data_IF_142298532772
#
_entry.id   IF_142298532772
#
_cell.length_a   1.000
_cell.length_b   1.000
_cell.length_c   1.000
_cell.angle_alpha   90.00
_cell.angle_beta   90.00
_cell.angle_gamma   90.00
#
_symmetry.space_group_name_H-M   'P 1'
#
loop_
_entity.id
_entity.type
_entity.pdbx_description
1 polymer ?
#
# COMPACT_ATOMS: atom_id res chain seq x y z
N UNK A 1 0.84 11.92 13.28
CA UNK A 1 1.23 10.77 12.91
C UNK A 1 -0.32 9.95 13.85
N UNK A 2 -0.60 9.88 14.70
CA UNK A 2 -2.16 9.44 14.86
C UNK A 2 -3.33 8.98 14.28
N UNK A 3 -3.63 9.95 13.71
CA UNK A 3 -4.65 9.73 12.80
C UNK A 3 -4.32 8.91 11.41
N UNK A 4 -2.56 8.49 11.43
CA UNK A 4 -2.85 8.05 10.73
C UNK A 4 -2.75 6.23 10.89
N UNK A 5 -2.65 6.35 12.18
CA UNK A 5 -2.79 4.43 13.04
C UNK A 5 -4.61 4.26 13.24
N UNK A 6 -5.42 5.87 13.11
CA UNK A 6 -6.43 5.35 13.36
C UNK A 6 -7.13 4.92 11.77
N UNK A 7 -6.78 5.67 10.96
CA UNK A 7 -6.90 5.22 9.48
C UNK A 7 -6.71 3.82 9.06
N UNK A 8 -5.31 3.22 9.50
CA UNK A 8 -4.89 1.67 9.07
C UNK A 8 -5.65 1.29 9.96
N UNK A 9 -5.90 1.46 11.01
CA UNK A 9 -6.74 0.55 12.44
C UNK A 9 -8.49 0.62 11.68
N UNK A 10 -8.99 1.35 10.88
CA UNK A 10 -10.47 1.26 10.59
C UNK A 10 -10.41 0.02 9.59
N UNK A 11 -9.21 0.29 8.44
CA UNK A 11 -8.64 -0.32 6.93
C UNK A 11 -8.73 -1.88 7.68
N UNK A 12 -7.78 -1.94 8.89
CA UNK A 12 -7.53 -2.99 9.45
C UNK A 12 -9.14 -4.21 9.69
N UNK A 13 -9.81 -3.23 10.32
CA UNK A 13 -11.34 -3.73 11.01
C UNK A 13 -12.38 -4.27 9.94
N UNK A 14 -12.20 -2.87 9.01
CA UNK A 14 -12.66 -3.22 8.01
C UNK A 14 -12.55 -5.05 6.70
N UNK A 15 -10.83 -4.77 6.36
CA UNK A 15 -10.00 -6.08 5.27
C UNK A 15 -9.52 -6.90 6.17
N UNK A 16 -8.89 -6.64 7.32
CA UNK A 16 -8.55 -7.76 7.98
C UNK A 16 -7.25 -7.54 7.40
N UNK A 17 -6.13 -6.42 6.66
CA UNK A 17 -4.98 -6.65 6.38
C UNK A 17 -4.19 -5.71 7.37
N UNK A 18 -3.13 -6.14 8.04
CA UNK A 18 -2.94 -5.81 9.27
C UNK A 18 -2.20 -4.53 9.38
N UNK A 19 -1.94 -4.05 10.52
CA UNK A 19 -1.59 -2.41 10.05
C UNK A 19 0.00 -2.34 9.43
N UNK A 20 0.60 -3.09 9.88
CA UNK A 20 2.24 -2.68 9.69
C UNK A 20 2.19 -3.35 8.27
N UNK A 21 1.65 -3.88 7.68
CA UNK A 21 1.86 -4.38 5.98
C UNK A 21 1.32 -3.38 5.46
N UNK A 22 -0.11 -2.25 5.80
CA UNK A 22 -0.11 -1.02 4.52
C UNK A 22 0.61 -0.49 5.12
N UNK A 23 1.16 0.19 6.24
CA UNK A 23 2.23 0.86 6.54
C UNK A 23 3.69 0.76 5.33
N UNK A 24 3.90 -0.55 5.70
CA UNK A 24 5.33 -0.84 4.93
C UNK A 24 5.18 -0.76 3.56
N UNK A 25 3.59 -0.74 3.00
CA UNK A 25 3.43 -0.66 1.48
C UNK A 25 3.55 0.84 1.11
N UNK A 26 3.21 1.88 1.72
CA UNK A 26 2.92 2.67 2.00
C UNK A 26 4.85 3.09 2.08
N UNK A 27 5.34 3.11 3.07
CA UNK A 27 6.96 3.51 3.15
C UNK A 27 7.29 3.20 2.07
N UNK A 28 7.37 1.88 1.25
CA UNK A 28 7.87 1.14 0.11
C UNK A 28 7.46 1.96 -1.40
N UNK A 29 6.27 2.55 -1.54
CA UNK A 29 5.55 2.98 -2.34
C UNK A 29 6.31 4.70 -2.92
N UNK A 30 5.61 5.27 -1.78
CA UNK A 30 6.12 6.74 -1.49
C UNK A 30 6.96 7.80 -0.65
N UNK A 31 7.27 6.50 0.56
CA UNK A 31 8.17 7.02 1.38
C UNK A 31 6.83 8.37 2.27
N UNK A 32 5.70 7.79 2.30
CA UNK A 32 4.77 8.88 3.00
C UNK A 32 4.61 9.98 2.01
N UNK A 33 4.86 10.11 0.93
CA UNK A 33 4.76 11.31 -0.02
C UNK A 33 3.41 11.60 -0.82
N UNK A 34 2.72 11.93 -0.53
CA UNK A 34 0.88 12.02 -0.95
C UNK A 34 1.21 12.64 -2.21
N UNK A 35 2.18 13.57 -2.76
CA UNK A 35 2.02 13.85 -4.09
C UNK A 35 3.18 12.92 -5.08
N UNK A 36 3.73 11.72 -4.39
CA UNK A 36 4.60 10.92 -5.36
C UNK A 36 3.91 10.87 -6.57
N UNK A 37 4.87 10.67 -7.48
CA UNK A 37 4.77 9.80 -9.20
C UNK A 37 5.77 9.48 -9.54
N UNK A 38 5.60 8.56 -10.41
CA UNK A 38 6.80 7.99 -11.22
C UNK A 38 7.58 9.42 -11.79
N UNK A 39 8.68 9.01 -12.11
CA UNK A 39 9.78 10.06 -12.62
C UNK A 39 9.82 9.99 -14.06
N UNK A 40 9.41 11.48 -15.07
CA UNK A 40 8.92 11.02 -16.12
C UNK A 40 10.24 10.58 -16.92
N UNK A 41 10.12 9.92 -18.25
CA UNK A 41 11.12 9.27 -18.56
C UNK A 41 11.68 10.78 -19.71
N UNK A 42 12.86 10.52 -20.00
CA UNK A 42 13.32 11.83 -20.62
C UNK A 42 13.41 11.32 -22.29
N UNK A 43 13.37 12.36 -23.42
CA UNK A 43 13.30 12.25 -24.46
C UNK A 43 14.80 12.80 -24.51
N UNK A 44 15.33 11.73 -25.58
CA UNK A 44 17.00 12.17 -25.31
C UNK A 44 17.93 12.45 -24.30
N UNK A 45 17.21 12.36 -23.22
CA UNK A 45 17.81 12.25 -21.71
C UNK A 45 17.89 13.28 -21.56
N UNK A 46 17.27 14.45 -21.84
CA UNK A 46 16.96 15.98 -21.51
C UNK A 46 16.04 16.40 -21.43
N UNK A 47 14.63 16.14 -22.43
CA UNK A 47 13.68 16.39 -22.43
C UNK A 47 12.37 15.62 -21.57
N UNK A 48 11.62 16.18 -20.58
CA UNK A 48 10.86 15.04 -19.52
C UNK A 48 9.55 14.77 -20.89
N UNK A 49 9.17 13.77 -20.95
CA UNK A 49 8.53 13.43 -22.02
C UNK A 49 6.86 12.86 -21.39
N UNK A 50 7.05 11.46 -21.31
CA UNK A 50 6.02 10.91 -20.25
C UNK A 50 6.45 10.11 -19.37
N UNK A 51 5.13 9.73 -18.49
CA UNK A 51 5.36 9.22 -17.52
C UNK A 51 5.14 7.58 -17.61
N UNK A 52 5.87 6.59 -17.12
CA UNK A 52 5.55 5.41 -17.25
C UNK A 52 4.19 4.58 -17.00
N UNK A 53 4.08 5.27 -16.11
CA UNK A 53 2.97 4.64 -15.51
C UNK A 53 2.10 5.49 -14.54
N UNK A 54 0.45 5.55 -14.34
CA UNK A 54 -0.45 6.44 -13.61
C UNK A 54 -0.64 6.65 -12.24
N UNK A 55 0.48 5.65 -12.03
CA UNK A 55 0.49 5.67 -10.37
C UNK A 55 0.36 6.77 -9.65
N UNK A 56 0.19 6.98 -8.52
CA UNK A 56 -0.09 8.48 -7.94
C UNK A 56 -0.28 8.19 -6.13
N UNK A 57 0.22 9.13 -5.34
CA UNK A 57 0.10 9.44 -4.36
C UNK A 57 0.56 8.61 -3.13
N UNK A 58 0.19 8.53 -1.88
CA UNK A 58 0.45 7.19 -0.91
C UNK A 58 0.65 6.16 -1.28
N UNK A 59 -0.21 5.19 -2.09
CA UNK A 59 -0.35 3.84 -2.44
C UNK A 59 0.31 3.51 -3.66
N UNK A 60 0.96 4.25 -4.70
CA UNK A 60 0.96 4.59 -6.19
C UNK A 60 0.09 3.20 -6.61
N UNK A 61 -0.93 3.58 -6.40
CA UNK A 61 -2.31 2.34 -7.37
C UNK A 61 -2.10 3.24 -8.56
N UNK A 62 -2.18 2.46 -9.49
CA UNK A 62 -2.65 2.77 -10.80
C UNK A 62 -4.09 2.92 -11.22
N UNK A 63 -4.23 4.00 -12.60
CA UNK A 63 -5.74 4.31 -12.32
C UNK A 63 -6.67 3.69 -12.79
N UNK A 64 -6.43 2.11 -13.26
CA UNK A 64 -7.22 0.98 -14.13
C UNK A 64 -7.65 0.59 -12.15
N UNK A 65 -6.62 0.07 -11.67
CA UNK A 65 -6.71 -0.29 -10.11
C UNK A 65 -7.32 0.15 -8.99
N UNK A 66 -7.43 1.49 -9.06
CA UNK A 66 -7.91 2.56 -8.68
C UNK A 66 -9.33 2.63 -8.83
N UNK A 67 -9.60 3.05 -10.27
CA UNK A 67 -11.12 2.82 -10.65
C UNK A 67 -11.85 1.57 -10.10
N UNK A 68 -11.23 0.32 -10.05
CA UNK A 68 -11.98 -1.09 -9.53
C UNK A 68 -11.67 -0.78 -8.10
N UNK A 69 -10.99 -0.47 -7.41
CA UNK A 69 -11.53 -0.23 -6.15
C UNK A 69 -12.84 0.20 -5.51
N UNK A 70 -12.59 1.85 -6.21
CA UNK A 70 -14.01 2.53 -5.63
C UNK A 70 -14.98 1.95 -6.68
N UNK A 71 -15.00 1.44 -7.77
CA UNK A 71 -16.18 0.61 -8.14
C UNK A 71 -16.99 -0.45 -7.10
N UNK A 72 -15.84 -1.49 -6.55
CA UNK A 72 -16.26 -2.30 -5.76
C UNK A 72 -16.58 -1.70 -4.29
N UNK A 73 -15.99 -0.83 -3.75
CA UNK A 73 -16.36 -0.53 -2.72
C UNK A 73 -17.19 0.75 -2.53
N UNK A 74 -17.37 1.41 -3.48
CA UNK A 74 -18.57 2.32 -3.48
C UNK A 74 -18.21 3.90 -3.20
N UNK A 75 -16.92 3.61 -2.79
CA UNK A 75 -16.14 4.86 -2.52
C UNK A 75 -15.84 5.78 -3.44
N UNK A 76 -16.79 6.40 -4.05
CA UNK A 76 -16.56 7.39 -5.07
C UNK A 76 -15.87 8.63 -5.32
N UNK A 77 -15.93 8.84 -3.77
CA UNK A 77 -14.57 10.35 -3.10
C UNK A 77 -13.43 10.01 -2.94
N UNK A 78 -12.80 8.77 -3.31
CA UNK A 78 -12.01 8.45 -2.65
C UNK A 78 -10.41 8.74 -3.83
N UNK A 79 -9.58 9.50 -3.07
CA UNK A 79 -8.37 10.26 -4.00
C UNK A 79 -7.18 9.54 -3.51
N UNK A 80 -6.04 9.01 -4.15
CA UNK A 80 -5.28 8.71 -3.92
C UNK A 80 -3.79 9.29 -3.22
N UNK A 81 -4.33 10.54 -3.12
CA UNK A 81 -3.62 11.97 -2.41
C UNK A 81 -4.00 11.65 -0.91
N UNK A 82 -5.05 11.21 -0.40
CA UNK A 82 -5.68 11.18 0.82
C UNK A 82 -5.38 9.21 1.49
N UNK A 83 -4.53 10.05 2.71
CA UNK A 83 -3.85 8.75 3.56
C UNK A 83 -4.98 7.66 3.71
N UNK A 84 -6.25 8.11 4.35
CA UNK A 84 -7.15 7.38 4.77
C UNK A 84 -7.84 6.32 3.46
N UNK A 85 -7.74 7.14 2.45
CA UNK A 85 -8.37 6.60 1.19
C UNK A 85 -7.39 5.36 0.74
N UNK A 86 -5.61 5.78 0.77
CA UNK A 86 -4.66 5.07 0.61
C UNK A 86 -4.51 4.08 1.19
N UNK A 87 -4.69 3.88 2.63
CA UNK A 87 -4.57 2.60 3.83
C UNK A 87 -6.01 1.90 2.95
N UNK A 88 -7.08 2.44 3.02
CA UNK A 88 -8.57 1.43 2.50
C UNK A 88 -8.34 0.51 1.70
N UNK A 89 -7.85 1.32 0.30
CA UNK A 89 -7.28 0.81 -1.17
C UNK A 89 -6.45 -0.50 -0.68
N UNK A 90 -5.32 0.18 0.18
CA UNK A 90 -4.04 -1.33 0.14
C UNK A 90 -4.89 -2.64 0.99
N UNK A 91 -5.57 -2.16 2.23
CA UNK A 91 -6.40 -3.07 2.92
C UNK A 91 -7.47 -3.66 1.69
N UNK A 92 -8.02 -3.22 0.58
CA UNK A 92 -8.90 -3.42 -0.37
C UNK A 92 -7.93 -5.18 -0.95
N UNK A 93 -6.98 -4.02 -1.22
CA UNK A 93 -6.13 -5.18 -2.28
C UNK A 93 -5.45 -5.99 -1.28
N UNK A 94 -4.66 -6.08 -0.37
CA UNK A 94 -4.78 -7.07 0.80
C UNK A 94 -5.37 -8.48 0.59
N UNK A 95 -6.89 -8.23 0.96
CA UNK A 95 -7.99 -9.09 0.86
C UNK A 95 -8.17 -9.88 -0.26
N UNK A 96 -7.98 -8.79 -1.56
CA UNK A 96 -8.35 -9.71 -2.53
C UNK A 96 -7.30 -10.29 -3.31
N UNK A 97 -6.16 -9.88 -2.82
CA UNK A 97 -5.27 -11.00 -3.31
C UNK A 97 -5.35 -12.53 -2.10
N UNK A 98 -5.68 -12.40 -1.23
CA UNK A 98 -5.70 -13.65 -0.16
C UNK A 98 -7.28 -14.39 -0.67
N UNK A 99 -7.93 -13.65 -1.46
CA UNK A 99 -9.41 -14.75 -2.38
C UNK A 99 -8.47 -15.11 -3.37
N UNK A 100 -7.65 -14.32 -4.37
CA UNK A 100 -7.65 -14.79 -5.33
C UNK A 100 -6.12 -15.61 -5.49
N UNK A 101 -5.18 -15.34 -4.93
CA UNK A 101 -4.24 -16.44 -4.83
C UNK A 101 -3.93 -17.13 -3.53
N UNK A 102 -4.63 -17.29 -2.77
CA UNK A 102 -4.48 -17.97 -1.63
C UNK A 102 -3.57 -17.69 -0.53
N UNK A 103 -3.11 -15.90 -0.95
CA UNK A 103 -1.72 -15.59 0.04
C UNK A 103 -2.09 -15.45 1.41
N UNK A 104 -1.95 -15.24 2.63
CA UNK A 104 -2.08 -14.86 3.62
C UNK A 104 -2.09 -13.57 4.26
N UNK A 105 -3.14 -12.61 4.27
CA UNK A 105 -3.17 -11.19 4.87
C UNK A 105 -1.84 -10.73 5.81
N UNK A 106 -1.28 -11.97 6.64
CA UNK A 106 -0.33 -11.50 6.91
C UNK A 106 1.48 -11.95 6.12
N UNK A 107 1.28 -12.00 5.36
CA UNK A 107 2.44 -12.70 4.53
C UNK A 107 2.85 -11.92 3.75
N UNK A 108 3.53 -10.64 3.88
CA UNK A 108 4.22 -9.12 3.78
C UNK A 108 4.81 -9.26 2.42
N UNK A 109 5.85 -10.74 2.21
CA UNK A 109 6.37 -10.98 1.12
C UNK A 109 5.76 -10.95 -0.26
N UNK A 110 4.92 -12.17 0.13
CA UNK A 110 4.06 -12.52 -1.53
C UNK A 110 2.87 -11.57 -1.70
N UNK A 111 1.86 -10.88 -0.74
CA UNK A 111 1.26 -9.83 -0.93
C UNK A 111 2.02 -8.51 -1.40
N UNK A 112 3.21 -7.96 -1.39
CA UNK A 112 3.78 -7.32 -2.04
C UNK A 112 4.51 -7.59 -3.10
N UNK A 113 4.50 -8.63 -3.82
CA UNK A 113 5.13 -9.01 -5.10
C UNK A 113 3.79 -9.03 -5.54
N UNK A 114 2.53 -9.54 -5.28
CA UNK A 114 1.00 -9.72 -6.26
C UNK A 114 0.69 -8.12 -6.15
N UNK A 115 1.30 -7.21 -5.08
CA UNK A 115 0.93 -5.56 -5.39
C UNK A 115 1.70 -5.02 -6.43
N UNK A 116 3.30 -5.29 -6.37
CA UNK A 116 4.03 -5.14 -7.19
C UNK A 116 3.66 -5.57 -9.13
N UNK A 117 3.31 -6.66 -8.84
CA UNK A 117 2.82 -7.55 -10.32
C UNK A 117 2.03 -7.15 -11.03
N UNK A 118 0.71 -6.95 -10.27
CA UNK A 118 -1.07 -7.26 -10.37
C UNK A 118 -0.85 -8.83 -10.12
N UNK A 119 -2.26 -9.05 -10.13
CA UNK A 119 -2.62 -10.51 -9.93
C UNK A 119 -2.29 -11.71 -11.10
N UNK A 120 -2.78 -10.54 -11.95
CA UNK A 120 -2.64 -11.54 -13.77
C UNK A 120 -1.28 -12.23 -14.00
N UNK A 121 0.21 -11.17 -13.44
CA UNK A 121 1.56 -11.59 -13.62
C UNK A 121 2.02 -12.04 -12.67
N UNK A 122 1.22 -12.06 -11.19
CA UNK A 122 2.12 -12.82 -10.06
C UNK A 122 2.23 -13.70 -10.53
N UNK A 123 2.25 -14.92 -11.04
CA UNK A 123 3.11 -16.22 -11.13
C UNK A 123 4.59 -16.12 -11.91
N UNK A 124 4.71 -15.17 -12.73
CA UNK A 124 6.13 -14.58 -13.30
C UNK A 124 7.12 -13.80 -12.39
N UNK A 125 6.74 -13.58 -10.65
CA UNK A 125 7.25 -12.80 -9.92
C UNK A 125 9.32 -13.35 -9.84
N UNK A 126 9.24 -14.11 -10.15
CA UNK A 126 10.35 -15.41 -10.14
C UNK A 126 11.19 -14.66 -11.18
N UNK A 127 10.88 -14.32 -12.28
CA UNK A 127 11.89 -13.58 -13.44
C UNK A 127 11.97 -12.56 -13.23
N UNK A 128 11.68 -11.71 -11.84
CA UNK A 128 11.72 -10.20 -11.84
C UNK A 128 12.27 -9.76 -10.67
N UNK A 129 13.73 -9.90 -10.70
CA UNK A 129 15.16 -9.71 -9.46
C UNK A 129 14.24 -8.73 -8.77
N UNK A 130 13.95 -7.35 -9.46
CA UNK A 130 13.76 -5.97 -8.61
C UNK A 130 12.19 -6.11 -7.83
N UNK A 131 10.99 -7.23 -8.39
CA UNK A 131 9.83 -7.31 -7.37
C UNK A 131 10.56 -7.98 -6.30
N UNK A 132 11.27 -9.21 -6.53
CA UNK A 132 11.95 -9.86 -5.48
C UNK A 132 12.45 -9.12 -4.28
N UNK A 133 13.81 -8.12 -4.69
CA UNK A 133 14.51 -6.94 -4.06
C UNK A 133 13.28 -6.24 -3.07
N UNK A 134 12.48 -5.87 -3.88
CA UNK A 134 11.26 -4.52 -3.33
C UNK A 134 10.65 -5.77 -1.95
N UNK A 135 10.20 -6.74 -2.38
CA UNK A 135 9.05 -7.44 -1.37
C UNK A 135 9.89 -8.24 0.18
N UNK A 136 11.50 -8.41 -0.40
CA UNK A 136 11.99 -8.54 0.77
C UNK A 136 12.57 -6.95 1.76
N UNK A 137 12.49 -6.02 1.06
CA UNK A 137 12.62 -4.76 1.88
C UNK A 137 11.22 -4.46 2.93
N UNK A 138 10.24 -4.51 2.19
CA UNK A 138 8.54 -4.48 2.69
C UNK A 138 8.62 -5.53 3.67
N UNK A 139 8.83 -6.78 3.35
CA UNK A 139 8.94 -8.05 4.86
C UNK A 139 9.71 -7.16 5.90
N UNK A 140 10.96 -6.39 5.74
CA UNK A 140 12.00 -6.11 6.91
C UNK A 140 11.65 -5.56 7.58
N UNK A 141 10.84 -3.95 6.41
CA UNK A 141 9.59 -3.09 6.73
C UNK A 141 8.59 -3.43 7.76
N UNK A 142 8.08 -4.14 7.23
CA UNK A 142 6.88 -4.80 7.96
C UNK A 142 7.25 -5.24 9.26
N UNK A 143 8.29 -6.13 9.64
CA UNK A 143 8.79 -6.57 10.75
C UNK A 143 8.95 -5.88 11.39
N UNK A 144 9.66 -4.82 10.97
CA UNK A 144 10.11 -3.76 12.11
C UNK A 144 8.93 -2.73 12.79
N UNK A 145 7.83 -2.48 11.66
CA UNK A 145 6.81 -1.73 11.73
C UNK A 145 6.27 -2.68 12.92
N UNK A 146 6.03 -4.10 12.50
CA UNK A 146 5.15 -4.90 14.05
C UNK A 146 5.47 -5.09 15.25
N UNK A 147 6.78 -4.65 15.40
CA UNK A 147 7.46 -4.81 16.75
C UNK A 147 7.19 -3.27 17.28
N UNK A 148 7.33 -2.44 16.64
CA UNK A 148 6.79 -1.00 16.99
C UNK A 148 5.53 -1.02 17.36
N UNK A 149 4.45 -1.57 16.95
CA UNK A 149 3.12 -1.45 17.23
C UNK A 149 2.75 -2.43 18.37
N UNK A 150 3.43 -3.20 18.94
CA UNK A 150 3.09 -4.21 19.77
C UNK A 150 4.02 -3.33 20.44
N UNK A 151 4.76 -2.49 21.00
CA UNK A 151 5.09 -1.78 21.62
C UNK A 151 4.21 -0.93 22.25
N UNK A 152 3.88 0.29 21.24
CA UNK A 152 3.21 1.28 20.80
C UNK A 152 1.48 1.10 21.10
N UNK A 153 0.75 0.07 21.28
CA UNK A 153 -0.35 0.08 21.31
C UNK A 153 -1.31 0.44 21.89
N UNK A 154 -0.87 -0.08 22.99
CA UNK A 154 -1.77 0.37 24.40
C UNK A 154 -1.68 2.06 24.77
N UNK A 155 -0.31 2.74 23.87
CA UNK A 155 -0.73 4.14 24.43
C UNK A 155 -1.55 4.40 23.20
N UNK A 156 -1.12 3.96 22.09
CA UNK A 156 -2.10 4.49 20.36
C UNK A 156 -3.78 4.06 20.55
N UNK A 157 -3.64 2.63 21.58
CA UNK A 157 -5.49 2.84 22.01
C UNK A 157 -6.10 3.49 22.56
N UNK A 158 -5.30 4.09 24.29
CA UNK A 158 -5.99 4.85 25.18
C UNK A 158 -5.83 6.64 24.54
N UNK A 159 -4.81 6.74 23.84
CA UNK A 159 -5.15 7.96 23.36
C UNK A 159 -6.83 8.02 22.14
N UNK A 160 -7.61 7.46 22.98
CA UNK A 160 -9.05 7.18 21.96
C UNK A 160 -9.78 8.80 22.29
N UNK A 161 -9.31 9.68 23.59
CA UNK A 161 -10.04 10.38 24.07
C UNK A 161 -9.09 12.03 23.93
N UNK A 162 -8.23 12.23 23.00
CA UNK A 162 -7.37 13.56 23.08
C UNK A 162 -8.00 13.84 21.02
N UNK A 163 -9.48 14.21 20.92
CA UNK A 163 -9.82 15.26 20.37
C UNK A 163 -9.47 16.78 20.74
N UNK A 164 -8.28 17.20 19.97
CA UNK A 164 -8.56 18.46 19.88
C UNK A 164 -8.35 18.88 18.07
#
# INVERSE_FOLDING_TARGET
RYLWYKHARASYKKWGAPIYIQLAFIKKESDFNWLAKPPRVKLFKVIPFKRPSSSFGYSQAVEGTWRQYKRETGNKLATRARFKDSVDFIGWYVNKTTTLLKIPKNDAYRQYLAYYKGWGDYKNYSKDKKAIIYARSVKETASKYRKQLTLCRKNLDKNKYIIF
#
